data_IF_921928038537
#
_entry.id   IF_921928038537
#
_cell.length_a   1.000
_cell.length_b   1.000
_cell.length_c   1.000
_cell.angle_alpha   90.00
_cell.angle_beta   90.00
_cell.angle_gamma   90.00
#
_symmetry.space_group_name_H-M   'P 1'
#
loop_
_entity.id
_entity.type
_entity.pdbx_description
1 polymer ?
#
# COMPACT_ATOMS: atom_id res chain seq x y z
N UNK A 1 19.59 22.10 4.39
CA UNK A 1 18.33 21.71 5.32
C UNK A 1 18.75 20.66 5.67
N UNK A 2 18.48 20.14 7.26
CA UNK A 2 18.89 18.66 7.79
C UNK A 2 17.19 18.24 7.18
N UNK A 3 17.61 16.68 6.85
CA UNK A 3 16.53 15.48 6.61
C UNK A 3 15.61 15.37 7.93
N UNK A 4 13.92 15.56 8.00
CA UNK A 4 13.35 15.39 8.76
C UNK A 4 13.88 14.02 9.56
N UNK A 5 13.94 12.93 9.00
CA UNK A 5 15.15 11.60 9.50
C UNK A 5 15.79 11.90 10.07
N UNK A 6 16.95 13.06 9.61
CA UNK A 6 18.43 13.05 10.91
C UNK A 6 18.13 13.98 11.37
N UNK A 7 16.63 14.62 11.57
CA UNK A 7 16.49 15.25 12.80
C UNK A 7 16.05 14.78 13.80
N UNK A 8 15.14 13.85 13.72
CA UNK A 8 14.24 12.56 14.39
C UNK A 8 15.69 11.56 15.32
N UNK A 9 16.60 11.48 14.06
CA UNK A 9 17.62 10.51 14.84
C UNK A 9 18.58 11.31 16.03
N UNK A 10 18.79 12.88 15.70
CA UNK A 10 18.94 13.79 16.70
C UNK A 10 18.47 13.69 17.89
N UNK A 11 17.44 13.83 18.04
CA UNK A 11 16.34 13.45 19.31
C UNK A 11 16.75 12.24 19.77
N UNK A 12 16.36 10.89 18.97
CA UNK A 12 16.64 9.95 19.55
C UNK A 12 18.51 9.80 20.31
N UNK A 13 19.41 10.32 19.77
CA UNK A 13 20.09 10.39 20.14
C UNK A 13 20.67 11.05 21.45
N UNK A 14 20.48 12.38 21.55
CA UNK A 14 19.87 13.50 22.57
C UNK A 14 19.52 12.56 23.64
N UNK A 15 18.21 11.53 23.77
CA UNK A 15 17.67 11.10 25.35
C UNK A 15 18.19 10.10 25.13
N UNK A 16 18.73 9.18 23.92
CA UNK A 16 19.66 8.31 24.61
C UNK A 16 21.23 8.84 25.81
N UNK A 17 21.80 10.12 25.10
CA UNK A 17 22.29 10.45 26.29
C UNK A 17 22.24 10.79 27.76
N UNK A 18 21.12 11.32 27.50
CA UNK A 18 20.57 12.09 28.66
C UNK A 18 20.45 11.16 29.87
N UNK A 19 19.67 9.77 29.36
CA UNK A 19 20.10 8.75 30.65
C UNK A 19 20.65 8.12 30.72
N UNK A 20 22.19 7.87 30.05
CA UNK A 20 22.89 7.06 30.51
C UNK A 20 23.12 6.04 30.70
N UNK A 21 22.14 4.99 30.31
CA UNK A 21 21.77 4.16 29.93
C UNK A 21 21.39 3.24 28.46
N UNK A 22 21.70 2.66 28.01
CA UNK A 22 21.77 2.39 26.49
C UNK A 22 20.46 0.92 26.16
N UNK A 23 20.23 0.51 27.85
CA UNK A 23 19.15 -0.84 27.64
C UNK A 23 18.15 -0.54 28.26
N UNK A 24 17.77 0.74 28.90
CA UNK A 24 16.44 1.20 28.83
C UNK A 24 15.58 1.78 28.68
N UNK A 25 15.05 0.94 26.95
CA UNK A 25 14.01 1.49 26.28
C UNK A 25 12.84 1.83 26.71
N UNK A 26 11.84 1.69 28.15
CA UNK A 26 11.14 2.68 28.13
C UNK A 26 11.39 3.94 28.86
N UNK A 27 12.47 3.87 29.84
CA UNK A 27 13.30 5.35 29.66
C UNK A 27 13.23 6.02 28.88
N UNK A 28 14.18 5.64 27.56
CA UNK A 28 14.33 6.03 26.39
C UNK A 28 12.87 6.64 25.89
N UNK A 29 12.21 6.12 25.54
CA UNK A 29 11.23 6.34 25.20
C UNK A 29 10.22 7.50 25.72
N UNK A 30 10.43 7.54 26.63
CA UNK A 30 9.77 8.85 27.79
C UNK A 30 10.13 10.12 27.56
N UNK A 31 11.70 10.14 27.64
CA UNK A 31 12.61 11.15 27.17
C UNK A 31 12.63 11.44 26.56
N UNK A 32 12.66 10.49 25.10
CA UNK A 32 11.93 11.12 23.51
C UNK A 32 10.93 11.83 23.25
N UNK A 33 9.28 10.81 24.21
CA UNK A 33 8.23 11.86 23.97
C UNK A 33 8.37 13.57 24.14
N UNK A 34 9.03 13.63 25.33
CA UNK A 34 8.75 14.68 26.10
C UNK A 34 9.60 15.76 25.11
N UNK A 35 10.95 15.27 24.90
CA UNK A 35 11.41 16.14 23.36
C UNK A 35 11.25 16.35 22.49
N UNK A 36 10.35 15.70 21.38
CA UNK A 36 9.66 15.43 20.22
C UNK A 36 8.29 15.93 20.14
N UNK A 37 7.81 16.52 21.48
CA UNK A 37 6.68 17.24 22.09
C UNK A 37 7.20 18.48 21.23
N UNK A 38 8.26 19.46 22.04
CA UNK A 38 8.70 20.08 22.09
C UNK A 38 8.85 20.50 20.23
N UNK A 39 10.17 19.77 19.96
CA UNK A 39 10.43 19.88 18.46
C UNK A 39 8.91 19.94 17.28
N UNK A 40 8.07 18.84 17.29
CA UNK A 40 6.99 18.81 16.86
C UNK A 40 5.92 19.97 16.76
N UNK A 41 5.59 20.67 17.93
CA UNK A 41 5.31 22.05 18.01
C UNK A 41 5.76 23.24 17.27
N UNK A 42 7.11 23.27 17.40
CA UNK A 42 7.54 24.29 16.58
C UNK A 42 8.86 23.79 14.77
N UNK A 43 8.11 22.67 14.68
CA UNK A 43 8.64 22.05 13.14
C UNK A 43 7.63 20.89 12.74
N UNK A 44 6.93 21.65 11.64
CA UNK A 44 5.76 21.14 11.05
C UNK A 44 6.68 19.90 10.11
N UNK A 45 7.58 19.89 9.83
CA UNK A 45 7.97 18.72 8.97
C UNK A 45 8.45 17.64 9.29
N UNK A 46 8.58 17.56 10.69
CA UNK A 46 9.37 16.55 11.54
C UNK A 46 7.87 15.97 11.98
N UNK A 47 6.46 16.86 12.42
CA UNK A 47 5.10 16.37 12.39
C UNK A 47 4.53 15.43 11.65
N UNK A 48 4.83 16.38 10.24
CA UNK A 48 4.54 14.94 9.32
C UNK A 48 4.97 13.95 9.04
N UNK A 49 6.45 13.86 9.43
CA UNK A 49 7.13 12.50 8.85
C UNK A 49 6.95 11.84 9.76
N UNK A 50 6.64 12.29 11.35
CA UNK A 50 6.10 10.78 12.19
C UNK A 50 4.72 10.93 12.12
N UNK A 51 3.91 11.54 11.67
CA UNK A 51 2.67 10.80 11.31
C UNK A 51 2.45 10.40 9.80
N UNK A 52 3.40 10.32 8.92
CA UNK A 52 3.09 9.52 7.62
C UNK A 52 4.22 8.50 8.57
N UNK A 53 4.76 8.37 8.73
CA UNK A 53 5.40 6.83 9.71
C UNK A 53 4.43 6.24 10.15
N UNK A 54 3.94 7.04 11.52
CA UNK A 54 2.99 6.30 12.22
C UNK A 54 1.53 5.74 11.98
N UNK A 55 0.93 6.58 10.40
CA UNK A 55 -0.16 5.97 9.87
C UNK A 55 0.48 4.72 8.79
N UNK A 56 1.53 4.91 8.42
CA UNK A 56 1.77 4.06 7.40
C UNK A 56 2.69 2.52 8.00
N UNK A 57 2.67 2.52 9.13
CA UNK A 57 2.45 1.33 10.14
C UNK A 57 0.99 0.69 10.22
N UNK A 58 0.25 1.33 10.84
CA UNK A 58 -1.15 0.87 11.04
C UNK A 58 -1.81 0.51 10.05
N UNK A 59 -1.70 1.00 8.72
CA UNK A 59 -1.89 0.97 7.65
C UNK A 59 -1.80 -0.24 7.39
N UNK A 60 -0.67 -0.04 7.27
CA UNK A 60 0.07 -1.98 6.59
C UNK A 60 -0.57 -2.78 8.23
N UNK A 61 -0.35 -2.51 9.21
CA UNK A 61 -0.94 -3.54 10.02
C UNK A 61 -2.36 -4.17 10.34
N UNK A 62 -3.63 -2.74 9.73
CA UNK A 62 -4.65 -3.34 9.48
C UNK A 62 -5.13 -4.19 7.85
N UNK A 63 -4.02 -3.48 6.55
CA UNK A 63 -4.02 -4.39 5.89
C UNK A 63 -3.43 -6.17 5.75
N UNK A 64 -2.68 -6.31 6.50
CA UNK A 64 -2.31 -7.45 6.94
C UNK A 64 -2.89 -8.08 7.21
N UNK A 65 -3.55 -7.77 8.61
CA UNK A 65 -4.38 -8.77 9.37
C UNK A 65 -5.67 -9.03 8.61
N UNK A 66 -6.10 -7.85 7.58
CA UNK A 66 -7.35 -8.44 6.42
C UNK A 66 -6.78 -9.65 5.24
N UNK A 67 -5.76 -9.76 5.25
CA UNK A 67 -5.00 -10.73 4.25
C UNK A 67 -4.66 -11.80 5.13
N UNK A 68 -3.92 -11.82 6.05
CA UNK A 68 -3.68 -12.88 6.82
C UNK A 68 -4.55 -13.84 7.14
N UNK A 69 -5.99 -13.14 7.03
CA UNK A 69 -7.24 -14.45 7.28
C UNK A 69 -7.50 -15.22 6.32
N UNK A 70 -6.89 -15.23 5.07
CA UNK A 70 -6.59 -16.16 3.79
C UNK A 70 -5.23 -16.56 3.85
N UNK A 71 -5.24 -17.89 4.29
CA UNK A 71 -4.01 -18.69 4.01
C UNK A 71 -3.16 -18.42 2.76
N UNK A 72 -2.49 -18.31 2.98
CA UNK A 72 -1.38 -18.47 1.52
C UNK A 72 -1.09 -19.46 1.04
N UNK A 73 -1.67 -20.74 0.75
CA UNK A 73 -1.85 -21.73 0.06
C UNK A 73 -3.33 -21.42 -0.66
N UNK A 74 -4.43 -20.76 -0.35
CA UNK A 74 -5.78 -21.11 -0.45
C UNK A 74 -5.29 -19.39 -1.92
N UNK A 75 -4.74 -18.47 -1.58
CA UNK A 75 -4.40 -17.68 -2.69
C UNK A 75 -3.90 -17.72 -3.54
N UNK A 76 -2.84 -19.00 -3.40
CA UNK A 76 -2.38 -19.72 -4.63
C UNK A 76 -3.35 -20.26 -5.48
N UNK A 77 -4.17 -21.09 -5.04
CA UNK A 77 -5.25 -22.16 -5.71
C UNK A 77 -6.10 -21.29 -6.60
N UNK A 78 -6.64 -20.02 -5.52
CA UNK A 78 -7.60 -19.30 -6.11
C UNK A 78 -7.15 -18.23 -7.20
N UNK A 79 -5.93 -18.24 -6.95
CA UNK A 79 -5.58 -17.52 -8.21
C UNK A 79 -5.19 -18.11 -9.46
N UNK A 80 -4.95 -19.63 -9.49
CA UNK A 80 -4.65 -20.57 -10.49
C UNK A 80 -5.87 -20.81 -10.84
N UNK A 81 -7.05 -20.71 -10.19
CA UNK A 81 -8.17 -20.96 -10.43
C UNK A 81 -9.16 -19.57 -11.62
N UNK A 82 -8.57 -18.51 -11.18
CA UNK A 82 -8.53 -17.22 -11.62
C UNK A 82 -8.17 -16.99 -12.94
N UNK A 83 -6.86 -17.48 -13.22
CA UNK A 83 -6.03 -17.41 -14.17
C UNK A 83 -6.88 -18.28 -15.25
N UNK A 84 -7.22 -19.49 -15.24
CA UNK A 84 -7.86 -20.06 -15.93
C UNK A 84 -9.29 -19.26 -16.99
N UNK A 85 -9.58 -18.93 -15.88
CA UNK A 85 -11.11 -18.08 -16.90
C UNK A 85 -10.52 -16.71 -17.77
N UNK A 86 -9.39 -16.53 -17.80
CA UNK A 86 -8.98 -15.42 -18.74
C UNK A 86 -8.84 -16.19 -19.91
N UNK A 87 -9.25 -15.60 -20.86
CA UNK A 87 -8.47 -16.11 -22.71
C UNK A 87 -6.86 -16.19 -22.20
N UNK A 88 -6.07 -17.18 -23.27
CA UNK A 88 -4.65 -17.45 -22.98
C UNK A 88 -4.01 -15.76 -23.35
N UNK A 89 -4.79 -15.21 -24.63
CA UNK A 89 -3.65 -13.62 -24.74
C UNK A 89 -4.46 -12.63 -22.93
N UNK A 90 -4.83 -12.84 -22.61
CA UNK A 90 -5.04 -12.18 -21.39
C UNK A 90 -4.35 -12.54 -20.08
N UNK A 91 -4.04 -13.75 -19.77
CA UNK A 91 -3.46 -14.77 -18.52
C UNK A 91 -2.35 -13.84 -18.11
N UNK A 92 -0.98 -13.67 -19.38
CA UNK A 92 -0.08 -13.02 -18.58
C UNK A 92 -0.09 -11.33 -17.80
N UNK A 93 -1.32 -10.93 -18.48
CA UNK A 93 -1.35 -9.72 -17.55
C UNK A 93 -1.98 -10.25 -16.16
N UNK A 94 -2.63 -10.93 -15.97
CA UNK A 94 -3.87 -10.77 -14.75
C UNK A 94 -2.53 -11.47 -13.62
N UNK A 95 -1.66 -12.69 -14.45
CA UNK A 95 -0.43 -13.20 -13.46
C UNK A 95 0.29 -11.89 -12.95
N UNK A 96 0.64 -10.95 -13.91
CA UNK A 96 1.38 -9.71 -13.33
C UNK A 96 0.95 -8.51 -13.01
N UNK A 97 -0.34 -8.26 -13.01
CA UNK A 97 -1.37 -7.65 -12.23
C UNK A 97 -1.54 -7.61 -10.53
N UNK A 98 -0.62 -8.88 -10.12
CA UNK A 98 -0.59 -9.26 -8.36
C UNK A 98 -1.44 -10.18 -7.91
N UNK A 99 -3.16 -9.62 -8.30
CA UNK A 99 -4.29 -9.24 -7.34
C UNK A 99 -5.33 -9.87 -7.88
N UNK A 100 -6.39 -10.35 -6.47
CA UNK A 100 -7.40 -11.37 -6.96
C UNK A 100 -8.33 -10.20 -7.24
N UNK A 101 -8.35 -9.14 -6.87
CA UNK A 101 -9.83 -7.86 -7.01
C UNK A 101 -8.60 -6.56 -7.20
N UNK A 102 -9.61 -5.83 -7.62
CA UNK A 102 -9.46 -4.48 -8.23
C UNK A 102 -10.55 -3.83 -7.58
N UNK A 103 -10.09 -2.43 -7.55
CA UNK A 103 -10.77 -1.51 -6.91
C UNK A 103 -11.57 -0.48 -8.18
N UNK A 104 -13.14 -0.55 -8.22
CA UNK A 104 -14.01 0.18 -9.45
C UNK A 104 -14.63 1.05 -8.99
N UNK A 105 -14.19 2.09 -9.59
CA UNK A 105 -14.41 3.65 -8.33
C UNK A 105 -16.25 3.27 -8.67
N UNK A 106 -16.69 3.26 -10.03
CA UNK A 106 -17.89 3.34 -10.06
C UNK A 106 -18.96 2.94 -9.22
N UNK A 107 -18.22 1.40 -8.79
CA UNK A 107 -19.11 0.36 -7.54
C UNK A 107 -18.63 0.86 -6.46
N UNK A 108 -17.97 1.88 -5.95
CA UNK A 108 -17.24 1.96 -5.08
C UNK A 108 -17.08 0.87 -3.92
N UNK A 109 -16.27 -0.41 -4.49
CA UNK A 109 -15.92 -1.49 -3.92
C UNK A 109 -14.74 -2.26 -4.47
N UNK A 110 -14.30 -3.08 -3.82
CA UNK A 110 -13.25 -3.99 -4.84
C UNK A 110 -13.62 -5.07 -5.78
N UNK A 111 -13.93 -5.87 -6.93
CA UNK A 111 -14.37 -6.23 -7.49
C UNK A 111 -13.05 -7.63 -8.06
N UNK A 112 -13.18 -8.82 -7.85
CA UNK A 112 -12.86 -9.90 -8.07
C UNK A 112 -12.30 -9.65 -9.87
N UNK A 113 -11.29 -9.67 -10.04
CA UNK A 113 -10.33 -9.59 -11.62
C UNK A 113 -10.65 -11.00 -12.21
N UNK A 114 -12.07 -11.25 -13.06
CA UNK A 114 -12.22 -12.21 -13.59
C UNK A 114 -13.40 -12.04 -14.49
N UNK A 115 -13.88 -12.57 -15.58
CA UNK A 115 -14.28 -12.11 -16.76
C UNK A 115 -15.29 -11.26 -16.46
N UNK A 116 -15.82 -12.43 -16.37
CA UNK A 116 -17.49 -12.77 -15.79
C UNK A 116 -17.84 -11.17 -14.63
N UNK A 117 -16.91 -11.46 -14.01
CA UNK A 117 -17.16 -10.00 -12.86
C UNK A 117 -17.03 -8.34 -13.72
N UNK A 118 -16.16 -8.30 -13.94
CA UNK A 118 -15.79 -7.19 -14.29
C UNK A 118 -16.17 -7.14 -15.98
N UNK A 119 -16.68 -6.03 -16.44
CA UNK A 119 -16.75 -4.83 -17.28
C UNK A 119 -15.47 -4.38 -18.00
N UNK A 120 -15.37 -4.43 -19.42
CA UNK A 120 -14.15 -3.74 -20.08
C UNK A 120 -13.80 -2.72 -19.47
N UNK A 121 -14.84 -1.77 -19.45
CA UNK A 121 -14.96 -0.10 -19.14
C UNK A 121 -14.42 -0.10 -17.54
N UNK A 122 -15.02 -1.00 -16.78
CA UNK A 122 -14.54 -1.22 -15.38
C UNK A 122 -12.92 -1.42 -15.11
N UNK A 123 -12.58 -2.21 -15.88
CA UNK A 123 -11.12 -2.85 -15.93
C UNK A 123 -10.21 -1.21 -16.62
N UNK A 124 -10.47 -0.23 -17.25
CA UNK A 124 -10.21 0.85 -17.89
C UNK A 124 -10.52 1.82 -16.35
N UNK A 125 -11.50 1.91 -15.86
CA UNK A 125 -12.22 2.79 -14.85
C UNK A 125 -10.96 2.53 -13.68
N UNK A 126 -10.74 1.36 -13.08
CA UNK A 126 -9.57 1.11 -12.19
C UNK A 126 -8.15 1.22 -13.17
N UNK A 127 -7.91 0.92 -13.46
CA UNK A 127 -6.64 1.22 -14.53
C UNK A 127 -6.22 2.74 -14.13
N UNK A 128 -7.18 3.74 -14.58
CA UNK A 128 -7.01 4.77 -14.80
C UNK A 128 -7.17 5.35 -13.43
N UNK A 129 -7.73 5.07 -12.48
CA UNK A 129 -7.43 5.13 -10.72
C UNK A 129 -6.26 5.26 -10.26
N UNK A 130 -5.90 3.86 -10.78
CA UNK A 130 -4.10 3.24 -10.17
C UNK A 130 -2.99 4.64 -11.04
N UNK A 131 -3.37 4.62 -11.83
CA UNK A 131 -2.57 5.69 -12.57
C UNK A 131 -2.41 6.97 -12.01
N UNK A 132 -3.63 8.05 -11.79
CA UNK A 132 -3.99 9.12 -10.96
C UNK A 132 -3.40 8.35 -9.72
N UNK A 133 -3.80 7.88 -9.06
CA UNK A 133 -3.64 8.14 -7.30
C UNK A 133 -2.54 7.01 -7.00
N UNK A 134 -1.98 5.87 -8.04
CA UNK A 134 -0.95 5.03 -7.09
C UNK A 134 0.40 5.18 -7.55
N UNK A 135 1.10 5.98 -6.60
CA UNK A 135 2.62 6.39 -6.56
C UNK A 135 3.26 5.00 -7.11
N UNK A 136 3.36 3.68 -6.54
CA UNK A 136 4.04 2.71 -7.23
C UNK A 136 2.96 1.34 -7.93
N UNK A 137 1.61 1.92 -8.33
CA UNK A 137 0.56 1.29 -8.71
C UNK A 137 0.67 1.66 -10.65
N UNK A 138 1.51 2.35 -11.11
CA UNK A 138 1.37 2.85 -12.13
C UNK A 138 1.92 1.22 -13.14
N UNK A 139 2.30 0.69 -12.72
CA UNK A 139 2.71 -0.53 -13.80
C UNK A 139 1.35 -1.56 -14.46
N UNK A 140 0.75 -1.79 -13.16
CA UNK A 140 -0.34 -2.20 -12.65
C UNK A 140 -1.45 -1.57 -13.49
N UNK A 141 -1.55 -0.62 -13.13
CA UNK A 141 -2.90 0.90 -13.57
C UNK A 141 -2.48 0.40 -15.48
N UNK A 142 -1.69 0.19 -16.36
CA UNK A 142 -1.30 -0.17 -17.53
C UNK A 142 -1.52 -1.29 -18.01
N UNK A 143 -1.36 -2.44 -16.85
CA UNK A 143 -1.88 -3.76 -17.55
C UNK A 143 -3.66 -4.16 -17.14
N UNK A 144 -3.94 -2.85 -16.45
CA UNK A 144 -5.73 -3.08 -16.27
C UNK A 144 -6.25 -2.67 -17.71
N UNK A 145 -5.56 -1.82 -18.74
CA UNK A 145 -6.05 -1.02 -19.51
C UNK A 145 -5.99 -2.18 -20.48
N UNK A 146 -4.95 -2.58 -20.70
CA UNK A 146 -4.59 -3.49 -21.70
C UNK A 146 -4.87 -4.55 -21.53
N UNK A 147 -5.86 -5.37 -20.39
CA UNK A 147 -7.05 -5.89 -20.30
C UNK A 147 -8.33 -5.66 -20.81
N UNK A 148 -8.38 -4.41 -19.99
CA UNK A 148 -9.77 -3.59 -20.93
C UNK A 148 -9.77 -3.68 -22.48
N UNK A 149 -8.97 -3.48 -23.15
CA UNK A 149 -8.37 -3.71 -24.75
C UNK A 149 -8.84 -5.19 -25.18
N UNK A 150 -7.98 -6.33 -24.73
CA UNK A 150 -7.91 -7.40 -24.99
C UNK A 150 -9.83 -8.25 -24.56
N UNK A 151 -10.54 -7.12 -23.80
CA UNK A 151 -11.82 -7.92 -23.81
C UNK A 151 -12.87 -7.02 -24.30
N UNK A 152 -12.38 -6.44 -25.06
CA UNK A 152 -13.67 -5.32 -26.18
C UNK A 152 -14.16 -6.29 -27.51
N UNK A 153 -15.41 -7.21 -27.19
CA UNK A 153 -15.98 -7.90 -28.25
C UNK A 153 -15.02 -6.73 -29.95
N UNK A 154 -14.44 -7.37 -30.57
CA UNK A 154 -14.38 -7.52 -31.67
C UNK A 154 -15.58 -6.25 -32.70
N UNK A 155 -15.48 -5.05 -32.87
CA UNK A 155 -16.52 -4.67 -33.98
C UNK A 155 -16.77 -4.52 -35.04
#
# INVERSE_FOLDING_TARGET
MTKPTERVRAIIRDARRTIGSPDNAPAVANAILSQMWTAVTTDQDVLRHLLARGLNAEIRAFLSRHYDEKDGSDAKQLRAAQLSMWPEAARTYVEQVGRERVWVPSRDEFVELVPDALQPGELREAGEHLLQHGTDCIRRGRLLLRLADLSQPEA
#
